data_IF_025043532708
#
_entry.id   IF_025043532708
#
_cell.length_a   1.000
_cell.length_b   1.000
_cell.length_c   1.000
_cell.angle_alpha   90.00
_cell.angle_beta   90.00
_cell.angle_gamma   90.00
#
_symmetry.space_group_name_H-M   'P 1'
#
loop_
_entity.id
_entity.type
_entity.pdbx_description
1 polymer ?
#
# COMPACT_ATOMS: atom_id res chain seq x y z
N UNK A 1 2.09 11.93 -19.74
CA UNK A 1 2.45 11.95 -18.33
C UNK A 1 3.80 11.65 -18.22
N UNK A 2 4.77 12.36 -17.83
CA UNK A 2 6.19 12.14 -18.11
C UNK A 2 6.68 10.95 -17.87
N UNK A 3 7.28 9.90 -18.15
CA UNK A 3 7.70 8.63 -18.07
C UNK A 3 8.72 9.13 -16.65
N UNK A 4 8.67 8.05 -15.24
CA UNK A 4 9.84 7.95 -14.31
C UNK A 4 11.03 7.73 -14.82
N UNK A 5 11.41 8.80 -14.83
CA UNK A 5 13.68 8.39 -14.73
C UNK A 5 13.96 7.99 -13.31
N UNK A 6 14.24 6.45 -13.53
CA UNK A 6 15.00 5.75 -12.18
C UNK A 6 16.22 5.66 -12.35
N UNK A 7 17.15 6.03 -11.88
CA UNK A 7 18.10 5.79 -12.00
C UNK A 7 18.66 4.63 -10.26
N UNK A 8 19.89 3.81 -10.81
CA UNK A 8 20.11 3.29 -9.00
C UNK A 8 20.66 4.04 -8.28
N UNK A 9 21.09 5.12 -8.44
CA UNK A 9 21.56 5.69 -7.33
C UNK A 9 20.17 6.35 -6.66
N UNK A 10 18.65 6.31 -6.94
CA UNK A 10 17.54 6.46 -6.70
C UNK A 10 17.45 5.49 -5.11
N UNK A 11 17.84 4.37 -5.55
CA UNK A 11 17.56 3.26 -4.30
C UNK A 11 18.98 3.59 -3.73
N UNK A 12 18.74 3.75 -2.29
CA UNK A 12 19.54 4.01 -1.20
C UNK A 12 19.84 1.66 -0.91
N UNK A 13 18.69 1.31 -0.63
CA UNK A 13 19.42 -0.65 -0.41
C UNK A 13 18.00 -0.73 -1.15
N UNK A 14 17.92 -2.04 -1.58
CA UNK A 14 17.37 -2.92 -2.09
C UNK A 14 17.67 -4.46 -1.58
N UNK A 15 16.48 -5.56 -0.77
CA UNK A 15 16.65 -6.65 -0.49
C UNK A 15 15.35 -7.31 -0.69
N UNK A 16 15.31 -8.74 -0.53
CA UNK A 16 14.94 -10.00 -0.16
C UNK A 16 14.13 -9.73 1.14
N UNK A 17 13.09 -10.00 1.37
CA UNK A 17 12.72 -10.16 2.31
C UNK A 17 11.84 -11.34 2.80
N UNK A 18 11.76 -12.14 3.85
CA UNK A 18 10.90 -13.69 4.06
C UNK A 18 11.94 -14.57 3.99
N UNK A 19 11.38 -15.48 4.56
CA UNK A 19 11.92 -17.10 3.89
C UNK A 19 11.77 -17.31 2.46
N UNK A 20 13.10 -18.30 1.93
CA UNK A 20 13.02 -18.50 0.46
C UNK A 20 12.67 -20.10 0.81
N UNK A 21 11.21 -20.10 -0.06
CA UNK A 21 10.41 -21.13 0.04
C UNK A 21 10.80 -21.24 -2.03
N UNK A 22 10.72 -23.13 -2.23
CA UNK A 22 10.82 -23.29 -3.74
C UNK A 22 9.42 -22.91 -4.71
N UNK A 23 9.72 -22.56 -5.67
CA UNK A 23 8.67 -22.14 -6.63
C UNK A 23 7.93 -20.70 -6.08
N UNK A 24 8.54 -19.99 -5.10
CA UNK A 24 7.40 -18.85 -4.57
C UNK A 24 8.32 -17.33 -4.97
N UNK A 25 8.54 -16.59 -5.62
CA UNK A 25 9.11 -15.36 -5.60
C UNK A 25 8.79 -14.46 -3.89
N UNK A 26 10.01 -14.43 -3.06
CA UNK A 26 10.36 -13.55 -2.07
C UNK A 26 9.68 -12.08 -2.49
N UNK A 27 8.99 -11.50 -1.73
CA UNK A 27 9.04 -9.51 -1.43
C UNK A 27 10.47 -9.11 -1.56
N UNK A 28 10.58 -8.25 -2.19
CA UNK A 28 11.54 -7.02 -2.37
C UNK A 28 10.94 -5.82 -1.36
N UNK A 29 11.88 -5.49 -0.22
CA UNK A 29 11.84 -4.19 0.32
C UNK A 29 12.90 -3.16 -0.51
N UNK A 30 12.28 -2.20 -0.84
CA UNK A 30 13.24 -1.05 -1.58
C UNK A 30 13.26 -0.10 -0.44
N UNK A 31 14.06 0.77 -0.13
CA UNK A 31 14.36 2.37 0.35
C UNK A 31 15.02 3.03 -0.63
N UNK A 32 14.28 3.78 -0.78
CA UNK A 32 14.52 5.19 -1.88
C UNK A 32 15.05 6.50 -0.87
N UNK A 33 16.28 7.00 -2.05
CA UNK A 33 16.62 8.15 -1.68
C UNK A 33 15.73 9.18 -1.17
N UNK A 34 14.59 9.60 -2.23
CA UNK A 34 13.68 10.43 -2.52
C UNK A 34 12.17 10.14 -2.18
N UNK A 35 11.69 10.94 -0.87
CA UNK A 35 10.52 10.71 -0.81
C UNK A 35 9.53 11.05 -2.17
N UNK A 36 9.95 12.09 -2.47
CA UNK A 36 9.20 12.83 -3.72
C UNK A 36 9.50 11.56 -5.07
N UNK A 37 10.47 10.37 -5.14
CA UNK A 37 10.65 9.18 -6.08
C UNK A 37 9.92 8.39 -5.72
N UNK A 38 9.74 8.06 -4.58
CA UNK A 38 8.35 7.06 -3.97
C UNK A 38 7.14 7.50 -4.35
N UNK A 39 6.70 8.92 -3.91
CA UNK A 39 5.46 8.97 -4.19
C UNK A 39 5.14 9.48 -6.10
N UNK A 40 6.24 9.18 -6.82
CA UNK A 40 5.89 9.34 -8.54
C UNK A 40 5.49 7.80 -8.83
N UNK A 41 6.91 6.81 -7.96
CA UNK A 41 6.04 5.39 -8.64
C UNK A 41 5.14 4.84 -8.18
N UNK A 42 4.78 5.48 -6.88
CA UNK A 42 3.11 4.74 -6.42
C UNK A 42 2.12 5.39 -7.49
N UNK A 43 2.33 6.86 -7.76
CA UNK A 43 1.20 6.78 -8.71
C UNK A 43 0.87 6.53 -9.88
N UNK A 44 2.19 6.37 -10.58
CA UNK A 44 2.41 5.45 -12.04
C UNK A 44 1.98 3.77 -11.64
N UNK A 45 2.27 3.14 -10.39
CA UNK A 45 2.10 1.92 -10.07
C UNK A 45 0.47 1.08 -11.06
N UNK A 46 0.07 2.31 -11.20
CA UNK A 46 -1.50 1.86 -12.06
C UNK A 46 -1.03 1.03 -13.33
N UNK A 47 -0.52 1.43 -13.85
CA UNK A 47 0.66 1.16 -15.11
C UNK A 47 1.17 -0.38 -15.13
N UNK A 48 1.01 -1.10 -13.95
CA UNK A 48 1.04 -2.41 -13.83
C UNK A 48 0.00 -3.51 -13.26
N UNK A 49 -1.04 -2.60 -13.90
CA UNK A 49 -2.43 -3.81 -13.86
C UNK A 49 -2.53 -4.25 -14.91
N UNK A 50 -2.61 -5.78 -14.72
CA UNK A 50 -2.47 -6.85 -15.52
C UNK A 50 -1.00 -7.34 -15.69
N UNK A 51 -0.43 -6.93 -15.21
CA UNK A 51 1.32 -7.55 -14.95
C UNK A 51 1.38 -8.49 -13.62
N UNK A 52 2.08 -9.31 -13.88
CA UNK A 52 2.42 -10.40 -12.31
C UNK A 52 3.26 -9.94 -11.58
N UNK A 53 3.07 -8.72 -11.26
CA UNK A 53 3.72 -7.74 -10.26
C UNK A 53 3.10 -6.23 -10.05
N UNK A 54 3.14 -5.66 -8.70
CA UNK A 54 2.97 -5.02 -8.11
C UNK A 54 3.89 -4.03 -7.25
N UNK A 55 3.69 -3.36 -6.30
CA UNK A 55 4.16 -2.13 -6.08
C UNK A 55 3.26 -1.96 -4.55
N UNK A 56 3.54 -2.04 -3.68
CA UNK A 56 2.45 -1.06 -2.53
C UNK A 56 3.51 -0.44 -1.65
N UNK A 57 3.14 -0.06 -0.96
CA UNK A 57 3.67 1.07 0.59
C UNK A 57 3.89 -0.38 1.31
N UNK A 58 5.61 -0.02 2.37
CA UNK A 58 5.91 -1.10 2.99
C UNK A 58 4.76 -0.18 4.45
N UNK A 59 3.91 -0.96 5.52
CA UNK A 59 3.50 -0.72 6.69
C UNK A 59 3.92 -1.08 7.56
N UNK A 60 3.53 -0.07 9.01
CA UNK A 60 3.99 -0.54 10.10
C UNK A 60 3.43 -1.84 10.53
N UNK A 61 3.22 -2.70 11.82
CA UNK A 61 1.66 -3.76 11.63
C UNK A 61 0.50 -3.70 12.11
N UNK A 62 0.43 -2.66 12.56
CA UNK A 62 -0.37 -1.58 13.17
C UNK A 62 -1.41 -1.29 11.60
N UNK A 63 -0.87 -0.37 10.71
CA UNK A 63 -1.22 0.37 10.21
C UNK A 63 -1.24 -0.81 8.96
N UNK A 64 -0.87 -2.05 8.73
CA UNK A 64 -1.42 -3.16 8.06
C UNK A 64 -2.26 -3.61 8.01
N UNK A 65 -2.66 -3.54 9.72
CA UNK A 65 -3.98 -4.99 10.29
C UNK A 65 -5.28 -3.73 9.69
N UNK A 66 -4.59 -2.31 10.35
CA UNK A 66 -5.97 -1.79 10.03
C UNK A 66 -6.40 -1.62 8.59
N UNK A 67 -5.19 -1.52 8.20
CA UNK A 67 -5.40 -1.53 6.32
C UNK A 67 -6.19 -2.74 5.91
N UNK A 68 -5.64 -3.49 6.63
CA UNK A 68 -6.72 -4.97 6.24
C UNK A 68 -8.12 -5.05 6.81
N UNK A 69 -8.37 -4.86 7.67
CA UNK A 69 -9.50 -4.34 8.70
C UNK A 69 -10.67 -3.97 7.53
N UNK A 70 -10.16 -2.35 7.13
CA UNK A 70 -11.16 -1.68 6.53
C UNK A 70 -11.10 -2.23 5.27
N UNK A 71 -10.63 -2.89 4.38
CA UNK A 71 -10.38 -3.85 3.20
C UNK A 71 -11.56 -4.90 3.52
N UNK A 72 -11.67 -5.67 4.57
CA UNK A 72 -12.16 -6.84 4.64
C UNK A 72 -13.30 -6.46 5.50
N UNK A 73 -13.62 -5.86 6.65
CA UNK A 73 -15.03 -6.31 7.67
C UNK A 73 -16.26 -5.46 6.82
N UNK A 74 -15.95 -4.15 5.77
CA UNK A 74 -17.02 -3.52 5.50
C UNK A 74 -17.06 -3.31 4.07
N UNK A 75 -17.20 -4.53 3.39
CA UNK A 75 -16.80 -4.63 1.58
C UNK A 75 -18.39 -4.09 1.14
N UNK A 76 -19.21 -3.83 1.74
CA UNK A 76 -20.76 -3.54 1.57
C UNK A 76 -20.65 -2.11 1.37
N UNK A 77 -19.73 -1.35 2.14
CA UNK A 77 -19.70 0.10 2.41
C UNK A 77 -18.70 0.84 1.96
N UNK A 78 -17.54 0.24 1.35
CA UNK A 78 -16.15 0.92 0.88
C UNK A 78 -16.12 0.02 -0.73
N UNK A 79 -15.98 0.98 -1.73
CA UNK A 79 -15.84 1.24 -3.20
C UNK A 79 -14.48 0.73 -2.97
N UNK A 80 -13.33 0.82 -2.38
CA UNK A 80 -12.32 1.25 -2.74
C UNK A 80 -11.19 1.88 -1.35
N UNK A 81 -9.82 0.80 -1.31
CA UNK A 81 -9.07 1.25 -0.10
C UNK A 81 -7.53 0.90 -0.03
N UNK A 82 -6.74 1.98 -0.13
CA UNK A 82 -5.06 2.44 -0.84
C UNK A 82 -4.46 3.04 1.07
N UNK A 83 -3.53 3.33 -0.08
CA UNK A 83 -2.57 3.96 1.04
C UNK A 83 -1.76 5.25 0.09
N UNK A 84 -1.59 6.10 1.18
CA UNK A 84 -0.68 7.27 0.27
C UNK A 84 0.24 7.88 1.33
N UNK A 85 1.26 7.70 1.37
CA UNK A 85 2.36 8.18 2.24
C UNK A 85 2.30 7.43 3.72
N UNK A 86 2.09 6.54 3.66
CA UNK A 86 1.81 5.94 5.01
C UNK A 86 0.70 6.16 5.83
N UNK A 87 -0.70 6.99 5.31
CA UNK A 87 -1.54 6.79 5.21
C UNK A 87 -2.96 6.12 4.77
N UNK A 88 -3.98 5.19 5.95
CA UNK A 88 -4.28 4.75 5.17
C UNK A 88 -6.35 5.49 4.50
N UNK A 89 -6.66 5.41 3.21
CA UNK A 89 -7.50 6.15 2.93
C UNK A 89 -8.62 4.70 2.43
N UNK A 90 -10.19 5.33 2.60
CA UNK A 90 -10.64 4.76 1.47
C UNK A 90 -11.85 5.74 0.65
N UNK A 91 -12.66 4.87 0.07
CA UNK A 91 -13.48 5.47 -1.26
C UNK A 91 -14.97 4.74 -0.31
N UNK A 92 -16.05 5.53 0.16
CA UNK A 92 -17.12 4.70 0.24
C UNK A 92 -18.23 4.40 -1.48
N UNK A 93 -19.43 4.15 -1.36
CA UNK A 93 -20.21 3.82 -2.22
C UNK A 93 -20.90 4.79 -2.82
N UNK A 94 -21.12 5.99 -2.36
CA UNK A 94 -21.22 7.66 -2.63
C UNK A 94 -19.90 8.35 -2.48
N UNK A 95 -18.62 7.76 -3.40
CA UNK A 95 -17.89 8.66 -3.50
C UNK A 95 -16.93 9.66 -3.05
N UNK A 96 -17.23 9.29 -1.84
CA UNK A 96 -16.19 10.42 -0.60
C UNK A 96 -14.92 9.41 -0.30
N UNK A 97 -14.39 10.51 -0.29
CA UNK A 97 -13.11 9.72 0.21
C UNK A 97 -12.93 9.84 2.24
N UNK A 98 -12.23 8.78 2.47
CA UNK A 98 -11.92 9.09 3.66
C UNK A 98 -10.43 8.67 4.15
N UNK A 99 -9.91 9.72 4.91
CA UNK A 99 -8.73 9.53 5.60
C UNK A 99 -8.97 8.88 6.77
N UNK A 100 -7.92 8.09 7.13
CA UNK A 100 -7.89 7.29 8.37
C UNK A 100 -6.94 8.00 9.29
N UNK A 101 -7.56 8.44 10.64
CA UNK A 101 -6.36 8.53 11.57
C UNK A 101 -5.98 7.55 12.70
N UNK A 102 -4.69 8.13 13.06
CA UNK A 102 -4.90 6.58 14.12
C UNK A 102 -6.06 6.72 15.58
N UNK A 103 -6.68 7.91 15.54
CA UNK A 103 -7.90 8.07 16.91
C UNK A 103 -8.78 7.13 16.33
N UNK A 104 -8.76 6.95 15.14
CA UNK A 104 -9.91 6.16 14.73
C UNK A 104 -9.53 5.13 14.55
N UNK A 105 -8.21 4.08 14.71
CA UNK A 105 -7.71 2.78 14.23
C UNK A 105 -8.63 1.98 14.92
N UNK A 106 -9.10 2.16 16.45
CA UNK A 106 -9.62 1.14 17.62
C UNK A 106 -10.79 0.82 16.88
N UNK A 107 -11.50 1.81 16.34
CA UNK A 107 -13.07 1.48 15.25
C UNK A 107 -12.50 0.20 14.84
N UNK A 108 -11.87 0.33 14.42
CA UNK A 108 -11.68 -0.91 12.77
C UNK A 108 -11.33 -1.80 13.28
N UNK A 109 -10.14 -1.89 14.21
CA UNK A 109 -9.66 -2.96 14.26
C UNK A 109 -10.53 -3.88 15.90
N UNK A 110 -11.91 -3.04 15.94
CA UNK A 110 -12.43 -3.77 17.56
C UNK A 110 -13.63 -4.42 16.21
N UNK A 111 -14.04 -4.09 15.23
CA UNK A 111 -15.11 -4.70 14.05
C UNK A 111 -15.30 -5.75 14.23
N UNK A 112 -16.27 -7.03 14.27
CA UNK A 112 -16.12 -8.29 13.83
C UNK A 112 -15.35 -8.85 12.10
N UNK A 113 -14.75 -9.64 12.38
CA UNK A 113 -14.53 -9.94 10.85
C UNK A 113 -15.53 -11.24 10.45
N UNK A 114 -15.71 -10.78 8.86
CA UNK A 114 -16.38 -11.30 8.32
C UNK A 114 -16.50 -13.03 7.90
#
# INVERSE_FOLDING_TARGET
>A
MPTIHLVKEDIDIAHRVGKFEQNKHRQIIVKLQSRMKKTQIMREKKNLKGEKLYINEDLTRLNQEVFRSVRLKRKDLIQSTWTNEGSIKYRDYHYHVHTLHFSNFKYWLELPWP
#
